data_IF_022238154079
#
_entry.id   IF_022238154079
#
_cell.length_a   1.000
_cell.length_b   1.000
_cell.length_c   1.000
_cell.angle_alpha   90.00
_cell.angle_beta   90.00
_cell.angle_gamma   90.00
#
_symmetry.space_group_name_H-M   'P 1'
#
loop_
_entity.id
_entity.type
_entity.pdbx_description
1 polymer ?
#
# COMPACT_ATOMS: atom_id res chain seq x y z
N UNK A 1 -30.02 0.14 12.81
CA UNK A 1 -29.17 -0.07 13.79
C UNK A 1 -27.82 0.70 13.23
N UNK A 2 -27.50 2.09 13.91
CA UNK A 2 -26.68 2.81 13.91
C UNK A 2 -25.13 3.20 14.86
N UNK A 3 -24.50 1.99 14.67
CA UNK A 3 -23.23 1.62 16.03
C UNK A 3 -22.53 2.72 15.66
N UNK A 4 -22.32 3.11 16.54
CA UNK A 4 -20.65 4.87 16.45
C UNK A 4 -19.63 4.20 15.74
N UNK A 5 -19.58 2.91 16.38
CA UNK A 5 -17.71 2.46 15.68
C UNK A 5 -18.17 2.01 14.40
N UNK A 6 -18.77 0.99 13.64
CA UNK A 6 -19.29 0.98 12.16
C UNK A 6 -18.69 2.34 11.51
N UNK A 7 -19.74 3.75 11.74
CA UNK A 7 -19.49 4.43 11.19
C UNK A 7 -17.68 4.99 11.10
N UNK A 8 -17.30 4.76 12.42
CA UNK A 8 -15.80 5.26 12.65
C UNK A 8 -15.16 4.94 11.31
N UNK A 9 -14.92 3.11 11.13
CA UNK A 9 -14.35 2.13 10.42
C UNK A 9 -14.78 2.33 9.12
N UNK A 10 -16.01 3.15 8.87
CA UNK A 10 -16.14 3.38 7.52
C UNK A 10 -15.66 4.46 7.12
N UNK A 11 -15.58 5.68 8.36
CA UNK A 11 -14.95 6.86 7.90
C UNK A 11 -13.20 6.86 7.48
N UNK A 12 -12.53 5.64 8.86
CA UNK A 12 -11.28 5.59 8.15
C UNK A 12 -11.41 4.72 7.11
N UNK A 13 -11.71 3.79 6.74
CA UNK A 13 -11.55 3.05 5.24
C UNK A 13 -11.92 3.92 4.07
N UNK A 14 -12.76 4.82 4.40
CA UNK A 14 -13.00 6.03 3.03
C UNK A 14 -11.45 6.65 3.33
N UNK A 15 -11.40 7.10 3.76
CA UNK A 15 -9.90 8.09 4.15
C UNK A 15 -8.28 6.94 3.75
N UNK A 16 -8.54 6.31 3.96
CA UNK A 16 -7.52 5.01 3.74
C UNK A 16 -7.38 4.98 1.99
N UNK A 17 -8.92 4.47 1.84
CA UNK A 17 -8.53 4.38 0.34
C UNK A 17 -8.43 5.76 -0.86
N UNK A 18 -8.73 6.86 -0.17
CA UNK A 18 -8.46 8.49 -0.74
C UNK A 18 -6.96 8.30 -0.64
N UNK A 19 -6.47 8.32 0.37
CA UNK A 19 -5.10 8.32 0.41
C UNK A 19 -4.28 7.76 -0.25
N UNK A 20 -4.52 6.19 -0.31
CA UNK A 20 -4.01 5.41 -1.68
C UNK A 20 -4.38 5.65 -2.50
N UNK A 21 -5.47 5.81 -2.98
CA UNK A 21 -5.64 5.88 -4.26
C UNK A 21 -5.19 7.97 -5.14
N UNK A 22 -5.06 8.46 -4.27
CA UNK A 22 -4.28 10.06 -4.22
C UNK A 22 -2.49 8.79 -4.73
N UNK A 23 -2.24 8.66 -3.41
CA UNK A 23 -0.41 8.39 -3.99
C UNK A 23 -0.30 7.27 -4.64
N UNK A 24 -1.31 6.25 -5.64
CA UNK A 24 -1.33 5.63 -6.80
C UNK A 24 -1.35 6.30 -7.95
N UNK A 25 -2.12 7.39 -7.70
CA UNK A 25 -2.30 8.55 -9.14
C UNK A 25 -0.72 9.41 -9.10
N UNK A 26 -0.59 9.84 -8.18
CA UNK A 26 0.55 10.38 -8.00
C UNK A 26 1.77 9.88 -8.30
N UNK A 27 1.84 8.57 -7.88
CA UNK A 27 3.33 7.64 -7.98
C UNK A 27 3.22 7.31 -9.64
N UNK A 28 2.12 6.87 -10.01
CA UNK A 28 2.26 6.13 -11.40
C UNK A 28 2.67 8.01 -12.50
N UNK A 29 2.12 9.19 -12.07
CA UNK A 29 1.91 10.03 -12.81
C UNK A 29 3.10 10.44 -12.63
N UNK A 30 3.61 10.75 -11.72
CA UNK A 30 5.97 10.76 -11.78
C UNK A 30 6.30 9.99 -11.93
N UNK A 31 6.01 8.25 -12.28
CA UNK A 31 6.74 7.37 -13.49
C UNK A 31 6.95 7.62 -14.49
N UNK A 32 5.69 7.99 -15.00
CA UNK A 32 4.99 8.36 -16.49
C UNK A 32 5.81 9.95 -16.98
N UNK A 33 6.13 10.73 -15.89
CA UNK A 33 6.77 12.02 -16.47
C UNK A 33 8.29 11.74 -16.08
N UNK A 34 8.80 11.00 -15.50
CA UNK A 34 10.22 10.79 -15.49
C UNK A 34 10.26 9.66 -16.87
N UNK A 35 9.50 8.39 -17.17
CA UNK A 35 9.88 8.34 -18.70
C UNK A 35 9.42 9.54 -20.00
N UNK A 36 9.05 10.05 -19.65
CA UNK A 36 8.55 11.06 -20.51
C UNK A 36 9.79 11.74 -20.67
N UNK A 37 10.82 11.98 -19.66
CA UNK A 37 11.82 12.88 -19.31
C UNK A 37 13.18 11.77 -20.28
N UNK A 38 13.31 11.25 -19.65
CA UNK A 38 14.40 9.67 -20.55
C UNK A 38 14.15 9.73 -22.08
N UNK A 39 12.85 10.12 -22.63
CA UNK A 39 12.92 9.37 -24.03
C UNK A 39 11.75 10.41 -24.34
N UNK A 40 11.91 11.85 -24.81
CA UNK A 40 11.14 13.01 -25.17
C UNK A 40 10.19 12.82 -26.66
N UNK A 41 11.31 12.55 -27.43
CA UNK A 41 11.54 11.98 -28.86
C UNK A 41 9.78 10.70 -29.53
N UNK A 42 10.29 9.70 -28.25
CA UNK A 42 9.53 8.65 -28.68
C UNK A 42 8.38 8.89 -28.02
N UNK A 43 8.41 9.06 -26.69
CA UNK A 43 6.89 9.55 -25.81
C UNK A 43 5.93 10.79 -26.78
N UNK A 44 6.59 11.59 -26.94
CA UNK A 44 5.48 12.64 -28.10
C UNK A 44 5.33 11.91 -29.11
N UNK A 45 5.87 11.33 -29.97
CA UNK A 45 5.11 10.57 -30.92
C UNK A 45 3.95 9.46 -30.43
N UNK A 46 4.38 8.81 -29.39
CA UNK A 46 3.27 7.80 -28.62
C UNK A 46 2.17 8.87 -28.32
N UNK A 47 1.92 10.06 -27.87
CA UNK A 47 0.69 10.87 -27.92
C UNK A 47 0.48 11.96 -28.50
N UNK A 48 1.13 12.06 -29.95
CA UNK A 48 0.71 13.31 -31.04
C UNK A 48 0.52 12.39 -31.82
N UNK A 49 1.01 11.45 -31.87
CA UNK A 49 0.96 10.45 -33.73
C UNK A 49 -0.86 9.69 -34.01
N UNK A 50 -1.22 10.29 -34.52
CA UNK A 50 -2.45 9.54 -35.17
C UNK A 50 -2.90 8.21 -35.07
N UNK A 51 -3.76 7.45 -34.72
CA UNK A 51 -4.56 6.37 -34.02
C UNK A 51 -3.56 5.15 -35.40
N UNK A 52 -3.07 5.53 -36.61
CA UNK A 52 -2.33 4.63 -37.15
C UNK A 52 -0.92 4.46 -36.54
N UNK A 53 -0.47 5.34 -35.79
CA UNK A 53 1.03 5.02 -35.10
C UNK A 53 1.22 4.98 -33.70
N UNK A 54 -0.05 5.23 -32.93
CA UNK A 54 -0.02 4.25 -31.32
C UNK A 54 0.13 2.96 -31.58
N UNK A 55 1.56 3.03 -31.89
CA UNK A 55 2.28 1.39 -32.13
C UNK A 55 1.61 0.05 -31.55
N UNK A 56 1.21 -1.07 -32.20
CA UNK A 56 0.58 -1.87 -31.53
C UNK A 56 0.86 -2.46 -30.43
N UNK A 57 2.49 -2.09 -30.15
CA UNK A 57 2.90 -2.11 -29.02
C UNK A 57 2.32 -1.20 -27.42
N UNK A 58 2.33 -0.11 -27.87
CA UNK A 58 1.32 0.81 -26.86
C UNK A 58 0.40 0.45 -26.17
N UNK A 59 -0.34 -0.11 -27.41
CA UNK A 59 -1.88 -0.49 -27.01
C UNK A 59 -2.01 -1.67 -26.28
N UNK A 60 -0.94 -2.99 -26.89
CA UNK A 60 -0.73 -3.88 -26.10
C UNK A 60 -0.35 -4.11 -24.85
N UNK A 61 0.61 -2.91 -24.42
CA UNK A 61 1.30 -2.76 -22.77
C UNK A 61 0.06 -2.07 -21.98
N UNK A 62 -0.69 -1.20 -22.77
CA UNK A 62 -1.55 -0.24 -21.76
C UNK A 62 -3.16 -1.94 -21.43
N UNK A 63 -3.49 -2.75 -22.33
CA UNK A 63 -3.94 -3.56 -22.03
C UNK A 63 -3.51 -4.66 -20.99
N UNK A 64 -2.14 -4.97 -21.72
CA UNK A 64 -1.51 -5.78 -20.29
C UNK A 64 -1.27 -5.23 -19.19
N UNK A 65 -1.26 -3.89 -19.21
CA UNK A 65 -1.23 -3.02 -17.56
C UNK A 65 -2.47 -3.25 -17.05
N UNK A 66 -3.72 -3.20 -17.57
CA UNK A 66 -4.86 -3.14 -17.44
C UNK A 66 -5.44 -4.26 -16.78
N UNK A 67 -5.39 -5.39 -17.51
CA UNK A 67 -5.42 -6.57 -16.81
C UNK A 67 -4.72 -7.15 -15.96
N UNK A 68 -2.99 -6.89 -15.97
CA UNK A 68 -2.06 -7.16 -14.88
C UNK A 68 -2.52 -6.49 -13.63
N UNK A 69 -2.99 -5.04 -13.17
CA UNK A 69 -3.64 -4.33 -12.09
C UNK A 69 -5.14 -5.35 -11.51
N UNK A 70 -5.63 -5.92 -12.55
CA UNK A 70 -7.25 -6.32 -12.42
C UNK A 70 -6.66 -7.81 -11.19
N UNK A 71 -5.78 -8.62 -12.20
CA UNK A 71 -5.28 -10.04 -11.55
C UNK A 71 -3.96 -9.21 -10.59
N UNK A 72 -3.74 -8.60 -10.07
CA UNK A 72 -3.06 -8.53 -8.82
C UNK A 72 -3.75 -7.95 -7.76
N UNK A 73 -4.84 -7.29 -8.35
CA UNK A 73 -5.84 -6.89 -7.11
C UNK A 73 -6.88 -7.96 -6.70
N UNK A 74 -6.81 -8.81 -7.73
CA UNK A 74 -8.17 -9.94 -7.47
C UNK A 74 -7.18 -10.83 -6.79
N UNK A 75 -5.94 -11.66 -7.09
CA UNK A 75 -5.17 -12.15 -6.72
C UNK A 75 -5.08 -11.63 -5.33
N UNK A 76 -4.52 -10.79 -5.01
CA UNK A 76 -3.89 -10.29 -3.52
C UNK A 76 -5.30 -10.43 -2.21
N UNK A 77 -6.68 -9.72 -3.02
CA UNK A 77 -7.56 -9.49 -1.99
C UNK A 77 -8.32 -11.01 -1.62
N UNK A 78 -7.84 -11.93 -3.06
CA UNK A 78 -8.04 -13.59 -2.81
C UNK A 78 -7.45 -14.19 -2.15
N UNK A 79 -5.71 -14.00 -1.96
CA UNK A 79 -5.06 -14.59 -1.09
C UNK A 79 -5.26 -14.09 0.53
N UNK A 80 -5.67 -12.62 0.67
CA UNK A 80 -5.95 -12.10 2.15
C UNK A 80 -6.98 -12.90 2.67
N UNK A 81 -7.92 -13.14 1.72
CA UNK A 81 -9.42 -13.72 2.69
C UNK A 81 -9.20 -14.76 2.65
N UNK A 82 -8.62 -15.69 1.56
CA UNK A 82 -8.25 -17.13 1.69
C UNK A 82 -7.26 -17.40 3.17
N UNK A 83 -6.44 -16.79 3.60
CA UNK A 83 -5.54 -16.66 4.97
C UNK A 83 -6.37 -16.16 6.05
N UNK A 84 -7.49 -15.35 5.98
CA UNK A 84 -8.46 -15.02 6.90
C UNK A 84 -9.42 -16.57 7.43
N UNK A 85 -9.85 -17.20 6.11
CA UNK A 85 -10.72 -18.34 6.10
C UNK A 85 -10.05 -19.22 6.97
N UNK A 86 -8.97 -20.12 6.31
CA UNK A 86 -7.82 -20.66 6.77
C UNK A 86 -7.55 -20.80 8.16
N UNK A 87 -7.71 -19.48 8.39
CA UNK A 87 -7.10 -18.75 9.98
C UNK A 87 -8.60 -19.31 10.84
N UNK A 88 -9.44 -19.61 10.81
CA UNK A 88 -10.87 -19.90 11.52
C UNK A 88 -10.73 -18.84 12.33
N UNK A 89 -10.63 -17.75 12.29
CA UNK A 89 -11.15 -16.55 12.74
C UNK A 89 -12.53 -15.71 13.21
N UNK A 90 -13.33 -15.22 14.07
CA UNK A 90 -14.36 -15.10 13.23
C UNK A 90 -14.37 -13.40 13.77
N UNK A 91 -13.59 -12.83 13.71
CA UNK A 91 -13.26 -11.24 14.44
C UNK A 91 -11.56 -11.12 13.43
N UNK A 92 -11.92 -9.91 13.38
CA UNK A 92 -10.38 -9.02 13.11
C UNK A 92 -9.21 -9.73 14.60
N UNK A 93 -9.78 -9.24 15.44
CA UNK A 93 -9.03 -9.12 16.76
C UNK A 93 -8.84 -10.63 17.17
N UNK A 94 -9.78 -11.26 16.93
CA UNK A 94 -9.09 -13.40 16.90
C UNK A 94 -8.05 -13.75 16.19
N UNK A 95 -8.17 -12.87 15.05
CA UNK A 95 -7.16 -13.33 13.55
C UNK A 95 -6.06 -12.97 14.53
N UNK A 96 -5.45 -11.62 14.77
CA UNK A 96 -4.24 -11.18 15.41
C UNK A 96 -4.07 -12.30 16.72
N UNK A 97 -4.43 -12.43 17.67
CA UNK A 97 -4.47 -13.46 18.55
C UNK A 97 -3.88 -14.49 17.61
N UNK A 98 -4.30 -15.63 16.91
CA UNK A 98 -4.42 -16.35 16.55
C UNK A 98 -3.22 -16.43 16.06
N UNK A 99 -2.79 -15.85 14.66
CA UNK A 99 -1.84 -15.70 14.09
C UNK A 99 -0.30 -15.10 14.69
N UNK A 100 -0.59 -14.11 16.07
CA UNK A 100 0.36 -14.67 16.86
C UNK A 100 0.72 -15.41 17.77
N UNK A 101 -0.20 -15.92 18.09
CA UNK A 101 -0.02 -17.57 18.53
C UNK A 101 0.78 -18.61 17.81
N UNK A 102 0.57 -18.69 16.53
CA UNK A 102 1.07 -19.72 16.10
C UNK A 102 2.05 -19.04 15.09
N UNK A 103 2.76 -17.94 15.37
CA UNK A 103 4.24 -17.62 14.89
C UNK A 103 5.00 -17.72 16.15
N UNK A 104 6.43 -18.15 16.13
CA UNK A 104 7.50 -18.06 17.28
C UNK A 104 7.73 -16.68 18.09
N UNK A 105 7.47 -16.27 19.17
CA UNK A 105 7.24 -15.19 19.78
C UNK A 105 8.86 -14.24 19.66
N UNK A 106 8.93 -13.06 19.39
CA UNK A 106 9.82 -12.21 19.13
C UNK A 106 10.56 -11.96 20.91
N UNK A 107 11.54 -12.50 21.12
CA UNK A 107 12.09 -12.29 22.47
C UNK A 107 11.91 -10.43 22.59
N UNK A 108 11.23 -10.60 23.64
CA UNK A 108 11.03 -9.27 24.32
C UNK A 108 12.54 -8.41 24.89
N UNK A 109 12.84 -7.31 24.58
CA UNK A 109 13.97 -6.98 24.92
C UNK A 109 13.63 -5.75 26.32
N UNK A 110 14.27 -6.80 27.13
CA UNK A 110 14.07 -5.72 28.94
C UNK A 110 15.16 -5.38 28.98
N UNK A 111 15.26 -3.91 29.74
CA UNK A 111 14.68 -3.13 29.42
C UNK A 111 14.29 -2.81 27.60
N UNK A 112 13.06 -2.07 27.43
CA UNK A 112 12.92 -1.74 25.85
C UNK A 112 13.42 -0.67 25.52
N UNK A 113 14.35 -0.94 24.76
CA UNK A 113 15.00 -0.13 23.73
C UNK A 113 14.47 0.86 23.01
N UNK A 114 13.12 0.96 22.84
CA UNK A 114 13.08 1.34 21.67
C UNK A 114 11.28 1.86 22.20
N UNK A 115 11.13 3.21 22.04
CA UNK A 115 9.65 3.52 22.26
C UNK A 115 8.76 3.32 21.13
N UNK A 116 7.35 3.01 21.55
CA UNK A 116 6.56 2.66 20.63
C UNK A 116 5.37 3.27 20.22
N UNK A 117 4.92 4.05 21.48
CA UNK A 117 4.42 5.31 20.93
C UNK A 117 4.93 6.58 21.16
N UNK A 118 4.07 7.21 19.43
CA UNK A 118 4.58 8.22 18.91
C UNK A 118 3.20 9.24 18.54
N UNK A 119 3.45 10.16 18.65
CA UNK A 119 2.01 11.34 18.93
C UNK A 119 1.76 11.91 17.71
N UNK A 120 3.14 11.67 16.79
CA UNK A 120 2.77 12.13 15.27
C UNK A 120 4.30 11.72 14.26
N UNK A 121 4.33 11.94 13.23
CA UNK A 121 5.76 11.44 12.49
C UNK A 121 6.47 12.89 12.88
N UNK A 122 6.22 13.85 13.33
CA UNK A 122 7.49 14.56 13.98
C UNK A 122 7.96 14.41 14.85
N UNK A 123 7.27 13.68 16.32
CA UNK A 123 7.77 13.13 17.44
C UNK A 123 8.82 11.44 17.06
N UNK A 124 8.07 11.07 15.83
CA UNK A 124 8.90 9.57 15.13
C UNK A 124 10.33 10.12 15.06
N UNK A 125 10.51 11.35 14.07
CA UNK A 125 11.56 11.64 13.24
C UNK A 125 12.50 12.20 13.95
N UNK A 126 12.22 12.97 15.17
CA UNK A 126 12.56 13.46 16.19
C UNK A 126 13.56 12.35 17.33
N UNK A 127 12.53 11.19 17.75
CA UNK A 127 13.51 9.96 18.26
C UNK A 127 14.48 9.41 17.48
N UNK A 128 13.85 9.48 15.88
CA UNK A 128 14.72 8.63 15.13
C UNK A 128 16.39 9.63 15.16
N UNK A 129 16.07 10.69 15.18
CA UNK A 129 17.31 11.83 15.23
C UNK A 129 18.20 11.37 16.23
N UNK A 130 17.12 11.48 17.14
CA UNK A 130 18.22 11.92 18.62
C UNK A 130 18.25 10.79 19.37
N UNK A 131 17.54 9.98 19.65
CA UNK A 131 17.45 9.01 20.82
C UNK A 131 17.57 7.59 20.22
N UNK A 132 17.21 7.39 19.01
CA UNK A 132 17.01 5.79 18.07
C UNK A 132 18.74 5.22 18.07
N UNK A 133 19.44 4.08 18.83
CA UNK A 133 20.47 3.60 19.19
C UNK A 133 21.47 4.29 20.14
N UNK A 134 20.73 5.43 20.84
CA UNK A 134 21.89 5.92 21.92
C UNK A 134 21.77 4.79 23.07
N UNK A 135 22.36 4.57 23.63
CA UNK A 135 23.08 3.40 24.67
C UNK A 135 22.78 4.20 26.04
N UNK A 136 21.67 4.27 26.14
CA UNK A 136 21.63 4.83 28.03
C UNK A 136 22.39 4.21 28.59
#
# INVERSE_FOLDING_TARGET
>A
MTDPQRLERIKGGAFLAAVAGISAFVGFGATLAAARKSDPKYFNKGIQGSAELADAGAILALRALGWGTIYAVAGTSCLCYGIWKLSGAKDLKDFRIKMGNMLPILPKNNPPKSRTEFSGLNDLLTYLSEDYGKKK
#
